data_IF_632478876754
#
_entry.id   IF_632478876754
#
_cell.length_a   1.000
_cell.length_b   1.000
_cell.length_c   1.000
_cell.angle_alpha   90.00
_cell.angle_beta   90.00
_cell.angle_gamma   90.00
#
_symmetry.space_group_name_H-M   'P 1'
#
loop_
_entity.id
_entity.type
_entity.pdbx_description
1 polymer ?
#
# COMPACT_ATOMS: atom_id res chain seq x y z
N UNK A 1 29.79 15.83 -9.37
CA UNK A 1 28.58 16.17 -9.51
C UNK A 1 27.62 16.03 -8.44
N UNK A 2 27.81 16.83 -7.27
CA UNK A 2 27.28 16.33 -6.26
C UNK A 2 25.63 17.20 -6.19
N UNK A 3 24.34 15.83 -6.58
CA UNK A 3 23.64 15.55 -5.64
C UNK A 3 23.35 15.97 -4.60
N UNK A 4 22.68 17.26 -4.00
CA UNK A 4 22.56 17.86 -2.88
C UNK A 4 21.26 16.50 -2.42
N UNK A 5 21.55 16.14 -1.33
CA UNK A 5 20.75 14.87 -0.23
C UNK A 5 19.64 15.39 -0.08
N UNK A 6 19.76 16.95 -0.25
CA UNK A 6 18.42 18.12 0.40
C UNK A 6 17.61 18.14 -0.91
N UNK A 7 17.79 18.29 -2.21
CA UNK A 7 17.22 18.67 -2.96
C UNK A 7 16.94 17.62 -4.02
N UNK A 8 16.12 16.15 -3.47
CA UNK A 8 15.11 15.62 -3.84
C UNK A 8 13.97 15.84 -3.27
N UNK A 9 13.63 16.90 -4.83
CA UNK A 9 12.28 17.56 -4.81
C UNK A 9 11.25 16.57 -4.84
N UNK A 10 10.11 15.93 -3.57
CA UNK A 10 9.47 14.89 -3.89
C UNK A 10 8.86 15.21 -5.50
N UNK A 11 9.34 14.52 -5.91
CA UNK A 11 8.71 13.82 -7.26
C UNK A 11 7.04 13.72 -7.23
N UNK A 12 6.49 14.98 -7.31
CA UNK A 12 5.11 15.48 -7.35
C UNK A 12 4.55 14.99 -8.74
N UNK A 13 3.64 13.90 -8.59
CA UNK A 13 3.17 13.05 -9.70
C UNK A 13 1.83 13.46 -9.58
N UNK A 14 1.13 14.69 -10.38
CA UNK A 14 -0.64 14.89 -10.50
C UNK A 14 -1.11 13.42 -10.68
N UNK A 15 -2.31 13.40 -9.64
CA UNK A 15 -3.07 12.00 -9.60
C UNK A 15 -3.03 12.04 -11.30
N UNK A 16 -3.12 10.74 -11.30
CA UNK A 16 -3.31 10.12 -12.60
C UNK A 16 -4.33 8.59 -12.27
N UNK A 17 -4.44 7.57 -13.20
CA UNK A 17 -5.18 6.07 -13.32
C UNK A 17 -3.70 5.55 -13.09
N UNK A 18 -2.74 6.10 -13.37
CA UNK A 18 -1.40 5.07 -13.13
C UNK A 18 -1.04 4.94 -11.99
N UNK A 19 -1.00 5.88 -11.42
CA UNK A 19 -0.88 6.29 -10.16
C UNK A 19 -2.02 5.39 -8.88
N UNK A 20 -3.34 5.69 -9.22
CA UNK A 20 -4.19 4.36 -8.36
C UNK A 20 -3.48 2.90 -8.57
N UNK A 21 -3.56 2.45 -10.16
CA UNK A 21 -3.08 1.28 -10.42
C UNK A 21 -1.72 0.31 -9.26
N UNK A 22 -0.90 1.63 -9.64
CA UNK A 22 -0.04 1.23 -8.38
C UNK A 22 0.05 0.92 -6.98
N UNK A 23 -1.03 2.11 -6.15
CA UNK A 23 -1.73 2.15 -5.16
C UNK A 23 -2.22 0.55 -4.96
N UNK A 24 -2.87 0.12 -5.92
CA UNK A 24 -3.84 -1.20 -5.74
C UNK A 24 -3.00 -2.32 -5.79
N UNK A 25 -1.85 -2.29 -6.88
CA UNK A 25 -1.07 -3.22 -6.56
C UNK A 25 -0.39 -3.11 -5.58
N UNK A 26 0.09 -2.49 -4.72
CA UNK A 26 1.19 -2.48 -3.48
C UNK A 26 -0.36 -2.65 -2.26
N UNK A 27 -1.77 -2.17 -2.13
CA UNK A 27 -2.24 -2.91 -1.57
C UNK A 27 -2.71 -3.93 -1.24
N UNK A 28 -2.93 -4.80 -2.81
CA UNK A 28 -2.94 -6.50 -2.85
C UNK A 28 -1.86 -7.41 -2.40
N UNK A 29 -0.55 -6.75 -2.61
CA UNK A 29 0.44 -7.20 -1.99
C UNK A 29 0.52 -7.14 -0.43
N UNK A 30 0.29 -5.62 0.13
CA UNK A 30 0.60 -5.78 1.32
C UNK A 30 -0.91 -6.87 2.38
N UNK A 31 -2.26 -7.06 1.69
CA UNK A 31 -2.89 -7.96 2.09
C UNK A 31 -2.77 -9.62 2.07
N UNK A 32 -1.86 -9.71 1.10
CA UNK A 32 -1.34 -11.14 0.53
C UNK A 32 -0.23 -11.25 2.09
N UNK A 33 0.75 -10.15 2.06
CA UNK A 33 1.70 -10.44 2.91
C UNK A 33 1.05 -10.32 4.22
N UNK A 34 -0.15 -9.77 4.95
CA UNK A 34 -0.86 -9.77 6.19
C UNK A 34 -1.16 -10.65 6.74
N UNK A 35 -2.10 -11.44 5.62
CA UNK A 35 -2.88 -12.78 5.58
C UNK A 35 -1.71 -13.85 5.81
N UNK A 36 -0.33 -13.77 5.87
CA UNK A 36 0.78 -14.52 5.40
C UNK A 36 0.90 -14.71 6.81
N UNK A 37 1.36 -13.47 7.20
CA UNK A 37 2.37 -12.80 8.85
C UNK A 37 1.45 -12.55 10.17
N UNK A 38 0.17 -12.35 10.07
CA UNK A 38 -0.74 -11.36 11.13
C UNK A 38 -1.27 -13.43 12.26
N UNK A 39 -0.75 -13.48 13.39
CA UNK A 39 -1.22 -14.18 13.87
C UNK A 39 -2.49 -14.60 14.58
N UNK A 40 -3.12 -13.25 14.66
CA UNK A 40 -4.45 -13.11 15.46
C UNK A 40 -5.08 -12.24 14.21
N UNK A 41 -5.42 -12.80 13.03
CA UNK A 41 -6.60 -12.38 12.10
C UNK A 41 -7.80 -12.34 12.11
N UNK A 42 -8.59 -13.03 12.85
CA UNK A 42 -10.09 -12.89 12.92
C UNK A 42 -10.15 -12.36 14.78
N UNK A 43 -9.68 -11.40 15.05
CA UNK A 43 -9.39 -10.96 16.29
C UNK A 43 -10.52 -9.39 16.24
N UNK A 44 -11.55 -9.38 16.62
CA UNK A 44 -12.16 -8.29 16.69
C UNK A 44 -13.95 -8.58 15.55
N UNK A 45 -14.50 -7.09 15.35
CA UNK A 45 -15.46 -6.96 14.23
C UNK A 45 -15.46 -7.90 12.95
N UNK A 46 -15.75 -9.05 12.78
CA UNK A 46 -15.98 -9.47 11.50
C UNK A 46 -16.61 -8.65 10.37
N UNK A 47 -15.98 -9.19 9.20
CA UNK A 47 -16.49 -8.16 7.91
C UNK A 47 -17.66 -8.79 7.65
N UNK A 48 -18.87 -7.97 6.94
CA UNK A 48 -20.01 -8.59 6.85
C UNK A 48 -19.25 -9.39 5.05
N UNK A 49 -19.28 -10.40 4.61
CA UNK A 49 -18.63 -11.38 3.69
C UNK A 49 -17.08 -11.61 3.68
N UNK A 50 -17.32 -12.27 5.25
CA UNK A 50 -15.46 -12.87 5.04
C UNK A 50 -14.73 -13.83 4.16
N UNK A 51 -15.99 -14.30 3.47
CA UNK A 51 -15.39 -15.31 2.13
C UNK A 51 -14.63 -14.48 1.59
N UNK A 52 -14.90 -13.50 0.66
CA UNK A 52 -13.81 -12.41 0.05
C UNK A 52 -12.44 -12.32 0.90
N UNK A 53 -12.64 -12.13 1.88
CA UNK A 53 -11.77 -11.01 2.60
C UNK A 53 -10.65 -11.98 3.52
N UNK A 54 -10.63 -13.45 2.92
CA UNK A 54 -9.76 -14.13 3.94
C UNK A 54 -10.19 -15.03 5.14
N UNK A 55 -11.19 -14.37 5.39
CA UNK A 55 -11.32 -14.66 7.22
C UNK A 55 -11.11 -13.71 8.09
N UNK A 56 -10.48 -12.37 7.68
CA UNK A 56 -10.10 -11.34 8.19
C UNK A 56 -10.91 -10.85 9.17
N UNK A 57 -10.42 -10.09 10.10
CA UNK A 57 -11.13 -9.10 10.80
C UNK A 57 -11.48 -7.75 10.56
N UNK A 58 -12.42 -6.49 10.49
CA UNK A 58 -12.15 -5.06 10.10
C UNK A 58 -10.54 -4.74 10.79
N UNK A 59 -10.66 -5.19 11.16
CA UNK A 59 -8.88 -4.34 12.04
C UNK A 59 -7.33 -4.74 11.49
N UNK A 60 -8.07 -6.51 10.87
CA UNK A 60 -6.94 -6.47 10.41
C UNK A 60 -6.81 -6.21 8.62
N UNK A 61 -7.93 -6.01 7.90
CA UNK A 61 -7.95 -5.26 6.59
C UNK A 61 -7.74 -3.87 7.09
N UNK A 62 -8.12 -3.07 7.88
CA UNK A 62 -7.42 -1.72 7.92
C UNK A 62 -5.67 -1.55 8.48
N UNK A 63 -5.36 -2.52 8.81
CA UNK A 63 -3.96 -2.73 9.37
C UNK A 63 -2.98 -2.95 8.12
N UNK A 64 -3.65 -4.15 7.22
CA UNK A 64 -3.22 -4.46 5.63
C UNK A 64 -3.31 -3.36 4.87
N UNK A 65 -4.56 -2.73 4.78
CA UNK A 65 -4.87 -1.57 3.93
C UNK A 65 -3.99 -0.51 3.97
N UNK A 66 -3.22 -0.02 5.61
CA UNK A 66 -2.79 1.22 5.87
C UNK A 66 -1.21 0.87 5.56
N UNK A 67 -0.56 -0.48 5.82
CA UNK A 67 0.52 -1.08 5.06
C UNK A 67 0.43 -0.76 3.65
N UNK A 68 -0.64 -1.10 2.76
CA UNK A 68 -0.13 -0.80 1.73
C UNK A 68 -0.68 0.57 1.02
N UNK A 69 -0.91 1.46 1.89
CA UNK A 69 -0.82 2.70 1.69
C UNK A 69 0.33 3.39 2.03
N UNK A 70 1.41 2.77 2.57
CA UNK A 70 2.68 3.29 3.39
C UNK A 70 3.34 2.98 2.36
N UNK A 71 3.69 1.60 1.84
CA UNK A 71 3.74 1.37 0.81
C UNK A 71 4.14 1.89 -0.65
N UNK A 72 2.56 2.29 -0.85
CA UNK A 72 2.27 2.52 -2.29
C UNK A 72 2.49 3.83 -2.41
N UNK A 73 2.72 4.78 -1.20
CA UNK A 73 2.94 6.11 -1.43
C UNK A 73 4.81 6.11 -1.71
N UNK A 74 5.61 5.05 -0.75
CA UNK A 74 6.94 5.12 -1.32
C UNK A 74 7.16 4.47 -2.75
N UNK A 75 6.64 3.70 -3.19
CA UNK A 75 6.41 3.04 -5.01
C UNK A 75 6.25 4.32 -5.97
N UNK A 76 5.33 4.74 -5.44
CA UNK A 76 4.64 5.86 -6.47
C UNK A 76 5.79 7.30 -6.32
N UNK A 77 6.47 7.68 -5.40
CA UNK A 77 7.42 8.24 -5.30
C UNK A 77 8.77 7.84 -5.93
N UNK A 78 8.68 6.66 -5.78
CA UNK A 78 10.14 6.17 -6.30
C UNK A 78 9.99 6.24 -7.42
N UNK A 79 8.83 5.16 -8.22
CA UNK A 79 8.57 5.42 -9.50
C UNK A 79 8.66 6.78 -10.09
N UNK A 80 8.01 7.93 -9.81
CA UNK A 80 8.11 8.97 -10.67
C UNK A 80 9.04 10.20 -10.27
N UNK A 81 10.38 9.85 -9.10
CA UNK A 81 11.50 10.11 -9.32
C UNK A 81 12.51 9.29 -10.51
N UNK A 82 12.12 8.27 -10.90
CA UNK A 82 12.80 7.73 -12.13
C UNK A 82 12.09 7.72 -13.45
N UNK A 83 11.01 8.96 -13.77
CA UNK A 83 10.59 9.00 -14.67
C UNK A 83 9.41 7.88 -16.01
N UNK A 84 9.04 7.23 -14.64
CA UNK A 84 8.34 6.00 -15.30
C UNK A 84 6.96 6.17 -14.71
N UNK A 85 6.65 6.82 -13.69
CA UNK A 85 5.18 7.25 -13.35
C UNK A 85 4.74 8.84 -13.77
#
# INVERSE_FOLDING_TARGET
MFIPLLALAPATVSWSPKVALVMVVCNVIAIAIGKATIKHQNVGIKMPSASFFGGMSHASMLATTSLGHLIGIGAIQGLAARGVL
#
